data_IF_773234802708
#
_entry.id   IF_773234802708
#
_cell.length_a   1.000
_cell.length_b   1.000
_cell.length_c   1.000
_cell.angle_alpha   90.00
_cell.angle_beta   90.00
_cell.angle_gamma   90.00
#
_symmetry.space_group_name_H-M   'P 1'
#
loop_
_entity.id
_entity.type
_entity.pdbx_description
1 polymer ?
#
# COMPACT_ATOMS: atom_id res chain seq x y z
N UNK A 1 -20.47 -26.05 13.68
CA UNK A 1 -19.69 -25.40 12.68
C UNK A 1 -19.92 -24.32 12.64
N UNK A 2 -18.59 -23.36 12.66
CA UNK A 2 -18.49 -22.13 12.90
C UNK A 2 -18.98 -21.76 11.31
N UNK A 3 -20.01 -20.47 11.37
CA UNK A 3 -19.98 -19.90 10.76
C UNK A 3 -19.04 -18.64 9.96
N UNK A 4 -19.46 -18.93 8.53
CA UNK A 4 -18.44 -18.32 7.66
C UNK A 4 -18.66 -17.09 7.66
N UNK A 5 -17.37 -16.09 7.77
CA UNK A 5 -17.54 -14.92 7.99
C UNK A 5 -17.78 -14.41 6.71
N UNK A 6 -18.63 -13.07 6.93
CA UNK A 6 -18.98 -12.47 5.65
C UNK A 6 -18.00 -10.97 5.12
N UNK A 7 -18.04 -10.19 4.17
CA UNK A 7 -17.63 -9.47 3.75
C UNK A 7 -17.30 -8.25 4.41
N UNK A 8 -18.40 -8.15 5.67
CA UNK A 8 -18.59 -6.81 6.22
C UNK A 8 -17.40 -7.24 7.62
N UNK A 9 -17.49 -8.00 7.87
CA UNK A 9 -16.31 -8.94 8.84
C UNK A 9 -15.04 -9.22 8.28
N UNK A 10 -15.01 -9.46 7.34
CA UNK A 10 -13.07 -8.81 6.32
C UNK A 10 -12.79 -7.18 6.81
N UNK A 11 -13.70 -6.73 5.93
CA UNK A 11 -13.27 -5.15 5.75
C UNK A 11 -13.46 -4.60 7.69
N UNK A 12 -14.02 -5.41 8.62
CA UNK A 12 -13.81 -4.95 9.75
C UNK A 12 -12.67 -5.30 10.40
N UNK A 13 -12.38 -6.13 10.04
CA UNK A 13 -10.70 -7.37 10.50
C UNK A 13 -9.84 -6.10 10.04
N UNK A 14 -9.91 -5.98 8.78
CA UNK A 14 -8.63 -4.73 7.84
C UNK A 14 -8.42 -3.24 8.35
N UNK A 15 -9.83 -2.92 8.23
CA UNK A 15 -10.02 -1.51 8.53
C UNK A 15 -9.17 -1.44 10.23
N UNK A 16 -9.36 -2.29 11.05
CA UNK A 16 -9.14 -2.64 12.45
C UNK A 16 -7.29 -2.43 12.40
N UNK A 17 -7.19 -3.72 11.55
CA UNK A 17 -5.30 -3.97 11.35
C UNK A 17 -5.01 -2.49 10.71
N UNK A 18 -5.76 -1.72 9.46
CA UNK A 18 -4.67 -0.31 9.26
C UNK A 18 -5.15 0.85 10.14
N UNK A 19 -5.83 0.88 10.92
CA UNK A 19 -5.98 2.14 12.04
C UNK A 19 -4.96 1.56 12.86
N UNK A 20 -4.57 0.36 13.44
CA UNK A 20 -3.39 0.48 14.49
C UNK A 20 -2.36 0.58 13.96
N UNK A 21 -1.80 0.29 12.84
CA UNK A 21 -0.58 0.57 12.12
C UNK A 21 0.03 2.04 11.77
N UNK A 22 -1.10 2.75 10.90
CA UNK A 22 -1.35 3.88 10.01
C UNK A 22 -2.00 5.28 10.67
N UNK A 23 -2.84 4.61 11.56
CA UNK A 23 -3.67 5.90 12.28
C UNK A 23 -2.56 7.17 12.66
N UNK A 24 -2.61 8.24 12.48
CA UNK A 24 -1.87 9.09 13.17
C UNK A 24 -0.26 9.42 13.10
N UNK A 25 0.79 8.29 11.70
CA UNK A 25 1.46 8.40 10.89
C UNK A 25 1.69 10.31 10.42
N UNK A 26 3.10 10.49 10.42
CA UNK A 26 3.34 10.76 9.91
C UNK A 26 4.34 11.47 8.46
N UNK A 27 3.46 11.73 7.24
CA UNK A 27 4.23 11.78 6.00
C UNK A 27 5.84 12.41 6.05
N UNK A 28 6.61 11.67 6.16
CA UNK A 28 8.14 12.29 5.76
C UNK A 28 8.04 12.50 4.16
N UNK A 29 8.28 11.95 3.54
CA UNK A 29 8.40 11.97 1.97
C UNK A 29 7.76 11.09 1.39
N UNK A 30 7.59 10.93 -0.25
CA UNK A 30 7.26 10.36 -1.28
C UNK A 30 8.69 10.04 -1.85
N UNK A 31 8.73 8.72 -2.52
CA UNK A 31 9.52 8.65 -3.32
C UNK A 31 9.48 7.53 -4.42
N UNK A 32 10.45 7.11 -4.92
CA UNK A 32 10.02 5.25 -5.63
C UNK A 32 10.60 4.50 -5.56
N UNK A 33 10.35 3.51 -5.14
CA UNK A 33 11.12 2.20 -5.06
C UNK A 33 12.25 2.42 -5.64
N UNK A 34 13.87 1.98 -5.05
CA UNK A 34 14.79 2.11 -5.30
C UNK A 34 15.15 0.76 -6.74
N UNK A 35 15.89 0.32 -7.48
CA UNK A 35 15.90 -0.84 -8.49
C UNK A 35 16.42 -2.18 -7.24
N UNK A 36 17.22 -1.86 -6.15
CA UNK A 36 17.46 -3.24 -5.00
C UNK A 36 15.80 -3.37 -4.16
N UNK A 37 15.21 -2.43 -4.21
CA UNK A 37 13.72 -2.79 -3.56
C UNK A 37 12.96 -3.61 -4.36
N UNK A 38 12.78 -2.88 -5.98
CA UNK A 38 12.45 -3.56 -6.63
C UNK A 38 12.97 -5.46 -7.15
N UNK A 39 13.87 -5.75 -7.25
CA UNK A 39 14.60 -6.93 -6.61
C UNK A 39 14.45 -7.76 -5.83
N UNK A 40 14.52 -6.74 -4.66
CA UNK A 40 14.09 -7.71 -2.94
C UNK A 40 12.59 -8.15 -3.77
N UNK A 41 11.92 -7.30 -3.91
CA UNK A 41 10.58 -8.04 -3.76
C UNK A 41 10.41 -9.05 -5.29
N UNK A 42 11.39 -9.02 -5.73
CA UNK A 42 11.33 -9.70 -7.31
C UNK A 42 10.23 -9.26 -7.69
N UNK A 43 10.08 -8.18 -8.16
CA UNK A 43 9.06 -7.09 -8.91
C UNK A 43 9.73 -6.97 -10.63
N UNK A 44 8.77 -6.44 -11.52
CA UNK A 44 9.51 -5.96 -12.95
C UNK A 44 8.85 -4.66 -12.78
N UNK A 45 8.37 -3.57 -11.50
CA UNK A 45 8.21 -2.37 -12.12
C UNK A 45 8.11 -1.60 -10.26
N UNK A 46 8.50 -0.65 -10.69
CA UNK A 46 8.40 0.62 -9.51
C UNK A 46 6.86 0.80 -9.11
N UNK A 47 6.65 1.37 -7.61
CA UNK A 47 5.78 1.42 -7.45
C UNK A 47 5.82 3.20 -6.49
N UNK A 48 5.29 4.05 -6.58
CA UNK A 48 5.64 5.34 -5.07
C UNK A 48 5.39 4.44 -3.69
N UNK A 49 6.33 5.15 -2.84
CA UNK A 49 6.49 4.70 -1.58
C UNK A 49 6.06 5.97 -0.64
N UNK A 50 5.46 5.73 0.21
CA UNK A 50 4.74 6.57 1.12
C UNK A 50 5.74 6.27 2.24
N UNK A 51 6.71 7.23 2.86
CA UNK A 51 7.57 7.27 4.18
C UNK A 51 6.99 7.96 5.01
N UNK A 52 6.21 6.95 6.00
CA UNK A 52 6.36 7.81 7.47
C UNK A 52 7.65 8.18 8.25
N UNK A 53 7.45 8.94 9.10
CA UNK A 53 8.57 9.53 10.33
C UNK A 53 8.96 8.16 11.58
N UNK A 54 8.28 7.07 11.44
CA UNK A 54 8.74 6.35 12.46
C UNK A 54 9.14 4.95 11.55
N UNK A 55 9.20 5.52 10.17
CA UNK A 55 9.77 3.81 9.19
C UNK A 55 9.29 3.23 8.40
N UNK A 56 7.97 3.45 9.03
CA UNK A 56 6.71 2.69 8.41
C UNK A 56 6.84 2.86 6.41
N UNK A 57 6.41 2.28 5.70
CA UNK A 57 6.31 2.37 4.27
C UNK A 57 5.03 1.79 3.78
N UNK A 58 4.54 2.69 2.99
CA UNK A 58 3.22 2.09 2.25
C UNK A 58 3.81 1.96 0.70
N UNK A 59 3.31 0.91 -0.43
CA UNK A 59 3.87 0.48 -1.05
C UNK A 59 2.42 -0.32 -1.84
N UNK A 60 2.05 0.28 -2.92
CA UNK A 60 0.57 -0.61 -3.82
C UNK A 60 1.17 -1.76 -4.34
N UNK A 61 1.11 -2.77 -4.17
CA UNK A 61 1.35 -4.33 -5.21
C UNK A 61 0.23 -4.62 -6.18
N UNK A 62 0.61 -5.02 -7.21
CA UNK A 62 -0.81 -5.21 -8.75
C UNK A 62 -2.05 -6.00 -7.87
N UNK A 63 -1.90 -7.13 -6.77
CA UNK A 63 -3.25 -7.49 -6.73
C UNK A 63 -2.65 -7.69 -5.24
N UNK A 64 -3.64 -8.55 -4.63
CA UNK A 64 -3.99 -9.06 -2.49
C UNK A 64 -2.92 -9.95 -2.58
N UNK A 65 -2.04 -10.85 -3.43
CA UNK A 65 -1.27 -11.49 -3.39
C UNK A 65 0.25 -10.85 -2.77
N UNK A 66 0.18 -9.89 -3.38
CA UNK A 66 1.66 -8.77 -3.42
C UNK A 66 2.71 -8.73 -4.61
N UNK A 67 1.99 -9.43 -5.90
CA UNK A 67 2.37 -9.96 -6.85
C UNK A 67 2.52 -8.19 -7.79
N UNK A 68 3.93 -8.09 -8.45
CA UNK A 68 4.28 -6.32 -8.84
C UNK A 68 3.94 -5.49 -8.28
N UNK A 69 3.98 -4.17 -9.04
CA UNK A 69 4.52 -3.01 -8.62
C UNK A 69 2.59 -2.43 -8.85
N UNK A 70 2.41 -1.93 -7.97
CA UNK A 70 0.65 -1.04 -8.63
C UNK A 70 1.09 0.49 -8.45
N UNK A 71 -0.58 0.71 -8.83
CA UNK A 71 -1.01 2.31 -9.11
C UNK A 71 -1.08 3.04 -7.76
N UNK A 72 -1.25 3.87 -7.30
CA UNK A 72 -2.03 4.40 -6.24
C UNK A 72 -2.88 5.65 -6.81
N UNK A 73 -3.99 5.47 -6.43
CA UNK A 73 -5.11 6.41 -6.30
C UNK A 73 -5.32 7.31 -5.59
N UNK A 74 -5.99 8.49 -5.94
CA UNK A 74 -5.65 9.58 -5.19
C UNK A 74 -7.21 10.58 -5.68
N UNK A 75 -7.84 11.23 -4.71
CA UNK A 75 -9.09 12.09 -5.00
C UNK A 75 -7.56 13.82 -5.67
N UNK A 76 -6.75 14.01 -5.83
CA UNK A 76 -6.62 14.45 -6.07
C UNK A 76 -7.10 15.51 -7.21
N UNK A 77 -7.11 16.30 -7.77
CA UNK A 77 -7.89 17.09 -8.76
C UNK A 77 -6.78 17.27 -9.92
N UNK A 78 -5.42 17.27 -9.77
CA UNK A 78 -4.73 17.09 -10.65
C UNK A 78 -3.66 16.10 -10.93
N UNK A 79 -3.67 15.30 -9.69
CA UNK A 79 -3.22 13.49 -10.06
C UNK A 79 -4.43 12.84 -9.17
N UNK A 80 -4.70 12.51 -10.04
CA UNK A 80 -5.85 11.25 -9.80
C UNK A 80 -5.07 9.69 -9.48
N UNK A 81 -4.64 9.66 -10.03
CA UNK A 81 -3.34 8.20 -10.14
C UNK A 81 -2.21 8.41 -10.25
N UNK A 82 -1.05 8.41 -9.42
CA UNK A 82 0.40 7.91 -9.41
C UNK A 82 0.72 6.32 -9.67
N UNK A 83 0.90 6.33 -11.28
CA UNK A 83 1.25 5.34 -11.64
C UNK A 83 1.99 4.06 -11.37
N UNK A 84 2.47 2.83 -11.06
CA UNK A 84 3.48 2.02 -11.75
C UNK A 84 4.61 2.61 -12.82
N UNK A 85 5.97 2.04 -12.73
CA UNK A 85 6.46 2.36 -13.92
C UNK A 85 7.46 0.91 -13.79
#
# INVERSE_FOLDING_TARGET
MTKAKTQADYKKIWSRKANKILKGLTVKKIRWMTEKEVKEYDWLGSAPVIEFTDGTIIIASMDDEGNDAGALFTNDSECSVLPRI
#
